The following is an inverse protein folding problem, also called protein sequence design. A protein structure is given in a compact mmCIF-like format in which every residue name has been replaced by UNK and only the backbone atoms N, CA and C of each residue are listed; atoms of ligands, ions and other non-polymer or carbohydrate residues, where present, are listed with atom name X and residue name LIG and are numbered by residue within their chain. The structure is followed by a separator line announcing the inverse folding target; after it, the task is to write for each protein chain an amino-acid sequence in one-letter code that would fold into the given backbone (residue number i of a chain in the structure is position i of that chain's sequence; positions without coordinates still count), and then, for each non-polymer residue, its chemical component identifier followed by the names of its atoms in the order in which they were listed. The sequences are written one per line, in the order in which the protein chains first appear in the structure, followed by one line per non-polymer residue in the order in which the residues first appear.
data_IF_040405866192
#
_entry.id   IF_040405866192
#
_cell.length_a   1.000
_cell.length_b   1.000
_cell.length_c   1.000
_cell.angle_alpha   90.00
_cell.angle_beta   90.00
_cell.angle_gamma   90.00
#
_symmetry.space_group_name_H-M   'P 1'
#
loop_
_entity.id
_entity.type
_entity.pdbx_description
1 polymer ?
#
# COMPACT_ATOMS: atom_id res chain seq x y z
N UNK A 1 25.60 -4.62 -26.99
CA UNK A 1 25.25 -4.81 -25.72
C UNK A 1 24.35 -4.44 -24.86
N UNK A 2 23.01 -4.90 -24.10
CA UNK A 2 22.49 -3.97 -23.21
C UNK A 2 23.01 -3.16 -22.26
N UNK A 3 23.62 -2.01 -21.90
CA UNK A 3 24.25 -1.29 -20.82
C UNK A 3 23.67 -2.27 -19.55
N UNK A 4 24.34 -2.95 -19.27
CA UNK A 4 23.98 -3.56 -17.54
C UNK A 4 23.63 -2.35 -16.44
N UNK A 5 24.26 -1.61 -16.30
CA UNK A 5 23.76 -0.66 -15.99
C UNK A 5 22.15 -0.08 -15.78
N UNK A 6 21.60 -0.05 -16.91
CA UNK A 6 19.95 -0.05 -17.56
C UNK A 6 19.14 -0.88 -16.74
N UNK A 7 19.35 -1.95 -16.66
CA UNK A 7 18.89 -3.37 -16.00
C UNK A 7 18.66 -3.13 -14.61
N UNK A 8 19.83 -2.85 -14.22
CA UNK A 8 20.26 -2.61 -12.89
C UNK A 8 20.12 -1.40 -11.85
N UNK A 9 19.59 -0.29 -13.06
CA UNK A 9 19.10 1.00 -12.67
C UNK A 9 17.47 0.85 -12.64
N UNK A 10 16.59 -0.34 -13.36
CA UNK A 10 15.15 -0.68 -13.33
C UNK A 10 15.18 -1.13 -11.70
N UNK A 11 15.78 -2.14 -11.57
CA UNK A 11 16.14 -3.01 -10.81
C UNK A 11 16.17 -2.06 -9.15
N UNK A 12 16.91 -1.62 -9.45
CA UNK A 12 16.73 -0.27 -8.05
C UNK A 12 16.25 0.64 -8.11
N UNK A 13 15.11 0.75 -9.12
CA UNK A 13 14.00 1.51 -9.00
C UNK A 13 12.45 0.10 -8.57
N UNK A 14 12.59 -0.50 -8.81
CA UNK A 14 11.57 -1.62 -7.93
C UNK A 14 11.83 -1.64 -6.86
N UNK A 15 12.64 -2.49 -6.75
CA UNK A 15 13.80 -2.29 -4.94
C UNK A 15 12.90 -1.20 -3.98
N UNK A 16 13.35 0.15 -4.20
CA UNK A 16 13.31 1.22 -4.14
C UNK A 16 12.12 1.25 -4.13
N UNK A 17 11.14 1.21 -5.03
CA UNK A 17 9.62 1.21 -5.02
C UNK A 17 9.16 0.62 -3.87
N UNK A 18 9.17 -0.81 -3.95
CA UNK A 18 9.22 -1.93 -3.15
C UNK A 18 8.87 -1.54 -1.46
N UNK A 19 10.09 -0.98 -1.15
CA UNK A 19 10.29 -0.57 0.15
C UNK A 19 10.11 0.98 0.51
N UNK A 20 9.59 1.50 -0.09
CA UNK A 20 9.12 2.76 0.05
C UNK A 20 7.98 3.15 0.40
N UNK A 21 6.93 2.06 -0.51
CA UNK A 21 5.74 1.59 0.03
C UNK A 21 5.20 1.09 1.45
N UNK A 22 6.08 0.05 2.02
CA UNK A 22 6.00 -0.14 3.41
C UNK A 22 6.11 1.45 4.30
N UNK A 23 6.66 1.68 4.13
CA UNK A 23 7.39 3.31 4.72
C UNK A 23 5.82 4.24 4.43
N UNK A 24 5.43 4.68 3.56
CA UNK A 24 4.46 4.81 3.17
C UNK A 24 3.39 5.04 3.65
N UNK A 25 3.19 3.26 3.93
CA UNK A 25 1.70 2.77 4.38
C UNK A 25 1.95 2.87 6.62
N UNK A 26 2.97 2.96 6.83
CA UNK A 26 3.51 3.24 8.05
C UNK A 26 3.29 4.88 8.55
N UNK A 27 3.65 5.47 8.05
CA UNK A 27 3.19 6.91 7.63
C UNK A 27 1.28 7.55 7.81
N UNK A 28 0.87 6.55 7.04
CA UNK A 28 -0.63 7.02 6.77
C UNK A 28 -1.14 6.37 8.07
N UNK A 29 -0.72 5.18 8.69
CA UNK A 29 -1.17 4.56 9.50
C UNK A 29 -1.23 5.79 10.89
N UNK A 30 -0.01 6.27 11.23
CA UNK A 30 0.07 6.69 11.87
C UNK A 30 -0.46 8.48 12.13
N UNK A 31 -0.65 9.11 10.65
CA UNK A 31 -1.56 10.37 10.22
C UNK A 31 -2.71 10.15 10.65
N UNK A 32 -3.46 8.69 10.25
CA UNK A 32 -4.78 7.99 10.62
C UNK A 32 -5.27 8.20 11.85
N UNK A 33 -4.23 7.70 12.83
CA UNK A 33 -3.95 7.23 14.02
C UNK A 33 -5.09 5.53 13.86
N UNK A 34 -4.40 4.68 12.76
CA UNK A 34 -4.92 3.41 12.93
C UNK A 34 -3.89 2.19 13.44
N UNK A 35 -3.09 2.62 14.21
CA UNK A 35 -1.99 2.05 15.20
C UNK A 35 -2.98 1.54 16.21
N UNK A 36 -2.56 0.24 16.89
CA UNK A 36 -3.50 -0.02 18.37
C UNK A 36 -2.06 -0.82 18.65
N UNK A 37 -1.87 -1.98 18.83
CA UNK A 37 -0.37 -2.76 19.28
C UNK A 37 0.69 -2.95 18.41
N UNK A 38 0.51 -1.99 17.61
CA UNK A 38 1.79 -2.12 16.92
C UNK A 38 1.66 -3.64 15.64
N UNK A 39 1.18 -4.42 16.06
CA UNK A 39 1.32 -5.62 15.37
C UNK A 39 1.07 -5.53 13.66
N UNK A 40 -0.05 -4.77 13.52
CA UNK A 40 0.19 -4.74 11.93
C UNK A 40 0.93 -4.05 11.33
N UNK A 41 1.19 -3.03 11.95
CA UNK A 41 2.74 -2.07 11.90
C UNK A 41 4.04 -2.81 11.69
N UNK A 42 4.34 -3.87 12.64
CA UNK A 42 5.72 -4.16 12.15
C UNK A 42 5.53 -5.54 11.04
N UNK A 43 4.24 -5.59 10.54
CA UNK A 43 3.80 -6.84 9.96
C UNK A 43 3.87 -6.60 8.78
N UNK A 44 3.97 -4.96 8.46
CA UNK A 44 4.01 -4.96 6.81
C UNK A 44 5.41 -4.98 6.10
N UNK A 45 5.39 -6.00 5.19
CA UNK A 45 6.59 -6.30 4.57
C UNK A 45 7.09 -6.43 3.25
N UNK A 46 7.52 -5.81 2.51
CA UNK A 46 8.12 -6.04 0.70
C UNK A 46 8.87 -7.54 0.64
N UNK A 47 8.50 -8.16 -0.44
CA UNK A 47 9.39 -9.22 -1.11
C UNK A 47 9.15 -9.21 -2.56
N UNK A 48 10.42 -9.42 -2.82
CA UNK A 48 10.72 -9.27 -4.35
C UNK A 48 11.33 -10.11 -4.86
N UNK A 49 10.69 -10.67 -5.70
CA UNK A 49 11.46 -12.15 -5.95
C UNK A 49 11.60 -12.02 -7.73
N UNK A 50 12.97 -11.62 -7.91
CA UNK A 50 13.59 -11.68 -9.43
C UNK A 50 13.57 -13.23 -9.89
N UNK A 51 13.33 -13.36 -11.14
CA UNK A 51 13.09 -14.71 -12.02
C UNK A 51 12.93 -14.03 -13.76
N UNK A 52 12.56 -14.83 -14.43
CA UNK A 52 11.66 -14.25 -15.94
C UNK A 52 10.82 -13.62 -15.56
N UNK A 53 10.03 -13.26 -14.67
CA UNK A 53 9.22 -12.19 -14.48
C UNK A 53 9.36 -11.35 -12.79
N UNK A 54 9.89 -10.45 -12.68
CA UNK A 54 9.41 -9.67 -11.58
C UNK A 54 8.45 -9.75 -11.02
N UNK A 55 8.19 -10.24 -9.42
CA UNK A 55 7.00 -10.36 -8.96
C UNK A 55 7.42 -9.62 -7.58
N UNK A 56 6.87 -8.34 -7.36
CA UNK A 56 6.58 -8.01 -6.19
C UNK A 56 5.78 -8.23 -4.95
N UNK A 57 5.87 -8.57 -4.03
CA UNK A 57 4.79 -8.43 -3.42
C UNK A 57 4.68 -8.00 -2.02
N UNK A 58 3.77 -7.13 -1.34
CA UNK A 58 3.52 -6.77 0.23
C UNK A 58 2.03 -7.54 1.08
N UNK A 59 2.78 -7.67 1.72
CA UNK A 59 2.67 -9.04 2.86
C UNK A 59 2.22 -7.73 4.07
N UNK A 60 0.90 -8.48 4.86
CA UNK A 60 0.64 -7.44 6.19
C UNK A 60 0.06 -8.43 7.11
N UNK A 61 -0.34 -8.35 8.02
CA UNK A 61 -1.81 -9.18 8.81
C UNK A 61 -3.08 -8.86 7.94
N UNK A 62 -3.91 -10.11 8.19
CA UNK A 62 -4.74 -10.15 7.50
C UNK A 62 -5.80 -8.94 8.06
N UNK A 63 -5.97 -8.83 9.08
CA UNK A 63 -6.94 -7.69 10.28
C UNK A 63 -6.62 -5.84 9.81
N UNK A 64 -5.28 -6.07 8.91
CA UNK A 64 -5.21 -4.79 8.45
C UNK A 64 -5.87 -4.03 7.01
N UNK A 65 -6.78 -5.30 6.50
CA UNK A 65 -7.95 -5.10 5.65
C UNK A 65 -9.31 -4.29 6.72
N UNK A 66 -9.59 -4.77 7.32
CA UNK A 66 -10.53 -4.35 8.55
C UNK A 66 -10.45 -3.15 9.36
N UNK A 67 -9.13 -2.79 9.30
CA UNK A 67 -8.73 -1.80 10.18
C UNK A 67 -8.80 -0.53 9.12
N UNK A 68 -9.02 -1.20 7.64
CA UNK A 68 -8.81 0.10 6.44
C UNK A 68 -10.65 0.31 6.37
N UNK A 69 -10.82 -0.90 6.28
CA UNK A 69 -12.57 -1.11 5.82
C UNK A 69 -13.27 0.07 7.35
N UNK A 70 -12.82 -0.22 8.39
CA UNK A 70 -12.96 1.19 9.75
C UNK A 70 -13.98 -0.05 10.94
N UNK A 71 -13.12 -1.21 10.86
CA UNK A 71 -14.11 -2.08 11.93
C UNK A 71 -13.61 -1.58 13.32
N UNK A 72 -12.64 -0.27 13.71
CA UNK A 72 -12.10 -0.76 15.15
C UNK A 72 -13.17 0.36 15.99
N UNK A 73 -12.63 0.88 16.99
CA UNK A 73 -13.46 1.61 17.92
C UNK A 73 -13.00 3.19 17.48
N UNK A 74 -14.21 4.16 17.71
CA UNK A 74 -14.09 5.72 17.11
C UNK A 74 -12.77 6.06 18.18
N UNK A 75 -12.29 7.58 17.06
CA UNK A 75 -11.62 8.48 17.68
C UNK A 75 -11.85 9.55 17.45
N UNK A 76 -12.35 10.21 18.38
CA UNK A 76 -12.91 11.40 18.71
C UNK A 76 -11.92 11.96 18.73
N UNK A 77 -12.16 13.36 17.83
CA UNK A 77 -11.54 14.29 17.80
C UNK A 77 -12.11 15.47 17.82
N UNK A 78 -11.88 16.99 18.50
CA UNK A 78 -12.14 17.64 18.51
C UNK A 78 -11.86 19.01 18.03
N UNK A 79 -12.43 19.68 16.99
CA UNK A 79 -12.31 21.22 16.39
C UNK A 79 -12.72 22.12 17.51
N UNK A 80 -12.32 22.89 17.88
CA UNK A 80 -12.47 24.68 18.23
C UNK A 80 -13.06 25.56 17.11
N UNK A 81 -14.28 25.72 17.49
CA UNK A 81 -14.90 26.54 16.54
C UNK A 81 -15.98 27.09 17.10
N UNK A 82 -15.82 28.95 16.73
CA UNK A 82 -16.72 29.72 17.63
C UNK A 82 -17.13 29.48 19.29
N UNK A 83 -16.30 29.02 19.77
CA UNK A 83 -15.84 29.34 21.06
C UNK A 83 -16.59 27.99 22.06
N UNK A 84 -17.12 27.13 20.87
CA UNK A 84 -17.47 25.54 21.14
C UNK A 84 -16.62 24.59 21.04
N UNK A 85 -16.31 23.35 21.56
CA UNK A 85 -15.60 22.25 21.04
C UNK A 85 -16.36 21.02 20.50
N UNK A 86 -16.50 21.21 19.05
CA UNK A 86 -17.33 20.47 18.14
C UNK A 86 -16.86 19.33 18.06
N UNK A 87 -17.68 18.20 18.38
CA UNK A 87 -17.07 16.71 18.36
C UNK A 87 -17.23 16.33 16.98
N UNK A 88 -16.74 15.84 15.90
CA UNK A 88 -16.44 14.83 15.00
C UNK A 88 -16.15 13.90 14.82
N UNK A 89 -17.35 12.73 14.60
CA UNK A 89 -17.00 11.39 14.13
C UNK A 89 -17.16 11.26 12.94
N UNK A 90 -16.60 10.37 12.23
CA UNK A 90 -16.43 9.87 10.72
C UNK A 90 -17.83 9.17 10.56
N UNK A 91 -19.20 9.30 10.76
CA UNK A 91 -20.30 8.14 10.80
C UNK A 91 -19.74 6.76 9.64
N UNK A 92 -19.48 5.83 10.46
CA UNK A 92 -18.84 4.47 10.00
C UNK A 92 -20.30 3.57 9.57
N UNK A 93 -20.29 3.69 8.13
CA UNK A 93 -21.50 2.69 7.60
C UNK A 93 -20.46 1.26 7.09
N UNK A 94 -20.26 0.64 7.88
CA UNK A 94 -19.32 -0.46 7.12
C UNK A 94 -21.06 -1.56 6.83
N UNK A 95 -21.64 -1.86 5.57
CA UNK A 95 -22.69 -2.64 5.01
C UNK A 95 -22.63 -4.03 5.63
N UNK A 96 -21.78 -4.46 6.06
CA UNK A 96 -20.90 -5.49 6.26
C UNK A 96 -21.60 -6.18 7.98
N UNK A 97 -20.88 -5.26 8.57
CA UNK A 97 -22.04 -4.86 10.10
C UNK A 97 -22.40 -3.76 10.07
N UNK A 98 -23.36 -4.09 9.71
CA UNK A 98 -24.75 -3.79 9.85
C UNK A 98 -25.51 -3.30 11.40
N UNK A 99 -26.62 -2.40 11.96
CA UNK A 99 -26.72 -1.99 12.71
C UNK A 99 -26.98 -3.62 14.02
N UNK A 100 -27.98 -4.08 12.94
CA UNK A 100 -28.78 -5.55 14.03
C UNK A 100 -27.44 -6.28 14.89
N UNK A 101 -26.22 -6.49 14.22
CA UNK A 101 -25.29 -7.14 14.09
C UNK A 101 -24.36 -6.51 15.23
N UNK A 102 -24.12 -5.27 15.05
CA UNK A 102 -23.65 -4.61 16.04
C UNK A 102 -24.62 -4.34 17.78
N UNK A 103 -25.66 -4.24 17.46
CA UNK A 103 -26.71 -4.32 18.60
C UNK A 103 -26.54 -5.52 19.08
N UNK A 104 -26.47 -6.41 18.38
CA UNK A 104 -26.67 -7.88 18.91
C UNK A 104 -25.43 -8.70 19.81
N UNK A 105 -24.30 -7.68 19.49
CA UNK A 105 -22.89 -8.51 19.62
C UNK A 105 -22.18 -7.44 20.79
N UNK A 106 -23.10 -6.20 20.85
CA UNK A 106 -22.98 -4.92 21.88
C UNK A 106 -21.91 -4.37 21.11
N UNK A 107 -21.79 -4.22 20.37
CA UNK A 107 -20.41 -3.62 19.71
C UNK A 107 -19.89 -1.77 19.56
N UNK A 108 -21.58 -1.54 19.84
CA UNK A 108 -21.85 0.53 19.93
C UNK A 108 -21.23 0.47 21.26
N UNK A 109 -21.37 -0.60 22.64
CA UNK A 109 -20.68 0.00 23.37
C UNK A 109 -19.68 0.00 24.12
N UNK A 110 -18.46 0.95 24.61
CA UNK A 110 -17.27 0.82 25.32
C UNK A 110 -17.07 -0.47 26.00
N UNK A 111 -16.43 -1.56 25.74
CA UNK A 111 -15.57 -2.68 26.96
C UNK A 111 -14.65 -2.37 26.79
N UNK A 112 -14.13 -2.74 28.85
CA UNK A 112 -12.58 -2.83 28.65
C UNK A 112 -12.47 -4.31 28.13
N UNK A 113 -11.30 -4.05 27.33
CA UNK A 113 -10.57 -5.71 26.92
C UNK A 113 -9.20 -5.85 27.75
N UNK A 114 -8.68 -7.00 27.40
CA UNK A 114 -7.48 -7.57 28.34
C UNK A 114 -7.68 -7.49 29.88
N UNK A 115 -6.03 -7.78 30.28
CA UNK A 115 -6.02 -8.14 31.57
C UNK A 115 -6.96 -7.32 32.66
N UNK A 116 -7.44 -7.74 33.88
CA UNK A 116 -7.32 -6.95 34.72
C UNK A 116 -6.87 -5.46 35.30
N UNK A 117 -5.55 -5.42 35.46
CA UNK A 117 -4.39 -4.81 35.92
C UNK A 117 -3.91 -4.21 34.67
N UNK A 118 -4.66 -4.04 33.37
CA UNK A 118 -4.36 -3.09 32.07
C UNK A 118 -5.52 -3.31 31.31
N UNK A 119 -5.43 -3.14 29.46
CA UNK A 119 -6.22 -3.17 29.10
C UNK A 119 -6.52 -2.12 28.21
N UNK A 120 -7.20 -1.90 26.94
CA UNK A 120 -8.35 -1.06 26.02
C UNK A 120 -9.51 -0.80 26.55
N UNK A 121 -10.11 0.14 25.73
CA UNK A 121 -11.26 0.05 25.64
C UNK A 121 -11.87 -0.01 24.07
N UNK A 122 -12.33 -1.18 23.47
CA UNK A 122 -12.90 -1.55 22.23
C UNK A 122 -14.67 -1.28 22.29
N UNK A 123 -14.91 -1.27 21.10
CA UNK A 123 -16.27 -0.70 21.09
C UNK A 123 -16.71 0.64 20.85
N UNK A 124 -17.77 1.35 20.72
CA UNK A 124 -18.65 2.39 20.63
C UNK A 124 -18.63 2.74 19.00
N UNK A 125 -19.00 3.83 18.97
CA UNK A 125 -19.74 4.62 17.87
C UNK A 125 -19.02 3.68 16.53
N UNK A 126 -19.67 3.35 15.48
CA UNK A 126 -18.91 3.08 14.38
C UNK A 126 -17.91 4.48 14.03
N UNK A 127 -17.07 3.89 13.10
CA UNK A 127 -15.99 4.58 12.36
C UNK A 127 -16.36 4.77 10.39
N UNK A 128 -16.37 5.41 10.03
CA UNK A 128 -16.00 5.61 8.58
C UNK A 128 -14.49 4.86 8.10
N UNK A 129 -14.24 4.16 6.86
CA UNK A 129 -13.24 3.96 6.72
C UNK A 129 -12.26 4.80 6.87
N UNK A 130 -11.03 3.95 6.77
CA UNK A 130 -9.57 4.49 7.39
C UNK A 130 -8.66 3.95 6.56
N UNK A 131 -8.86 4.22 4.83
CA UNK A 131 -7.87 3.31 3.53
C UNK A 131 -6.95 4.25 3.63
N UNK A 132 -5.67 3.49 4.89
CA UNK A 132 -4.49 3.86 4.61
C UNK A 132 -3.60 2.68 3.63
N UNK A 133 -3.98 2.11 2.79
CA UNK A 133 -3.51 0.93 2.23
C UNK A 133 -3.70 1.07 0.65
N UNK A 134 -4.82 0.76 0.22
CA UNK A 134 -5.72 0.79 -1.13
C UNK A 134 -5.28 1.74 -2.30
N UNK A 135 -5.78 3.08 -1.94
CA UNK A 135 -6.09 3.78 -2.91
C UNK A 135 -4.90 4.49 -3.13
N UNK A 136 -4.18 4.39 -2.69
CA UNK A 136 -2.89 4.94 -2.80
C UNK A 136 -1.54 3.89 -3.22
N UNK A 137 -2.24 2.73 -2.78
CA UNK A 137 -1.19 1.57 -3.18
C UNK A 137 -1.42 1.48 -5.08
N UNK A 138 -2.78 1.59 -4.81
CA UNK A 138 -3.30 1.13 -6.64
C UNK A 138 -2.92 2.62 -7.49
N UNK A 139 -2.81 4.29 -7.17
CA UNK A 139 -1.85 5.15 -7.66
C UNK A 139 -0.48 5.10 -8.19
N UNK A 140 -0.02 4.39 -6.74
CA UNK A 140 1.62 3.89 -6.91
C UNK A 140 2.02 2.86 -7.76
N UNK A 141 1.34 1.51 -7.75
CA UNK A 141 1.40 0.85 -8.76
C UNK A 141 1.01 1.20 -10.75
N UNK A 142 0.25 2.14 -10.70
CA UNK A 142 -0.02 2.59 -11.97
C UNK A 142 1.49 3.75 -12.12
N UNK A 143 2.05 4.17 -11.23
CA UNK A 143 3.38 5.16 -11.75
C UNK A 143 4.42 3.91 -11.99
N UNK A 144 4.01 3.07 -10.92
CA UNK A 144 5.28 1.79 -11.45
C UNK A 144 5.41 1.81 -12.78
N UNK A 145 4.21 1.16 -13.24
CA UNK A 145 3.66 0.54 -14.71
C UNK A 145 3.79 1.49 -16.05
N UNK A 146 3.76 3.03 -15.68
CA UNK A 146 4.24 4.49 -16.42
C UNK A 146 5.84 4.21 -16.26
N UNK A 147 6.24 3.77 -15.78
CA UNK A 147 8.01 4.04 -15.81
C UNK A 147 8.54 2.74 -16.03
N UNK A 148 7.86 1.36 -15.75
CA UNK A 148 8.14 -0.13 -16.95
C UNK A 148 7.72 0.22 -18.13
N UNK A 149 6.75 1.12 -18.41
CA UNK A 149 6.64 0.81 -19.79
C UNK A 149 7.75 2.03 -20.61
N UNK A 150 8.08 2.98 -20.32
CA UNK A 150 9.02 3.84 -20.13
C UNK A 150 10.41 2.84 -20.59
N UNK A 151 10.86 2.26 -19.59
CA UNK A 151 11.95 1.72 -19.88
C UNK A 151 12.29 0.43 -20.86
N UNK A 152 11.09 -0.18 -21.34
CA UNK A 152 10.83 -1.19 -21.80
C UNK A 152 10.75 -0.58 -23.66
N UNK A 153 10.36 0.22 -23.17
CA UNK A 153 9.60 1.22 -24.83
C UNK A 153 11.02 1.62 -25.44
N UNK A 154 11.65 2.12 -24.78
CA UNK A 154 13.28 2.94 -25.10
C UNK A 154 14.49 1.78 -25.28
N UNK A 155 13.80 0.52 -24.57
CA UNK A 155 14.77 -0.57 -25.16
C UNK A 155 14.50 -1.51 -25.99
N UNK A 156 13.29 -1.14 -26.28
CA UNK A 156 12.67 -1.76 -27.77
C UNK A 156 13.37 -1.09 -29.03
N UNK A 157 13.22 0.17 -28.83
CA UNK A 157 13.72 0.76 -29.81
C UNK A 157 15.43 1.35 -29.83
N UNK A 158 15.92 1.07 -29.43
CA UNK A 158 17.31 0.95 -29.02
C UNK A 158 17.75 -0.23 -29.55
N UNK A 159 17.00 -1.37 -29.34
CA UNK A 159 17.39 -2.49 -29.52
C UNK A 159 16.59 -2.72 -31.65
N UNK A 160 16.06 -2.09 -32.16
CA UNK A 160 15.00 -2.35 -33.61
C UNK A 160 16.18 -1.45 -34.22
N UNK A 161 16.34 -0.30 -33.54
CA UNK A 161 17.85 0.57 -34.47
C UNK A 161 18.73 -0.27 -34.43
N UNK A 162 19.55 -1.25 -33.38
CA UNK A 162 20.80 -1.32 -33.52
C UNK A 162 20.78 -2.21 -34.58
N UNK A 163 19.52 -3.61 -34.56
CA UNK A 163 19.16 -4.76 -35.23
C UNK A 163 18.93 -3.65 -36.88
N UNK A 164 18.59 -2.70 -37.09
CA UNK A 164 18.62 -2.21 -39.03
C UNK A 164 19.55 -1.58 -38.93
N UNK A 165 20.60 -0.65 -37.82
CA UNK A 165 21.74 -0.50 -38.41
C UNK A 165 22.55 -1.83 -38.75
N UNK A 166 22.53 -2.77 -38.00
CA UNK A 166 23.27 -4.14 -38.58
C UNK A 166 23.03 -4.59 -39.83
N UNK A 167 21.43 -4.79 -40.20
CA UNK A 167 21.30 -4.79 -41.34
C UNK A 167 21.92 -4.00 -42.32
N UNK A 168 21.69 -2.60 -42.55
CA UNK A 168 22.11 -1.79 -43.57
C UNK A 168 23.30 -1.74 -43.76
N UNK A 169 24.40 -1.96 -42.45
CA UNK A 169 25.42 -1.46 -42.38
C UNK A 169 26.33 -2.94 -42.74
N UNK A 170 26.25 -3.70 -43.21
CA UNK A 170 26.40 -5.05 -43.75
C UNK A 170 27.17 -5.92 -42.97
N UNK A 171 27.00 -5.67 -41.41
CA UNK A 171 28.32 -5.84 -40.62
C UNK A 171 27.90 -7.79 -39.83
N UNK A 172 26.75 -7.96 -40.26
CA UNK A 172 26.18 -9.48 -39.80
C UNK A 172 26.34 -10.23 -41.00
N UNK A 173 26.37 -9.97 -42.23
CA UNK A 173 26.88 -10.99 -43.05
C UNK A 173 28.07 -11.67 -42.97
N UNK A 174 29.39 -10.48 -42.15
CA UNK A 174 30.64 -11.62 -41.99
C UNK A 174 31.25 -12.02 -40.85
N UNK A 175 29.39 -12.34 -40.10
CA UNK A 175 29.87 -13.27 -38.95
C UNK A 175 29.88 -15.15 -39.08
N UNK A 176 28.99 -15.37 -39.88
CA UNK A 176 28.86 -16.76 -40.46
C UNK A 176 29.62 -17.44 -41.55
N UNK A 177 30.82 -16.91 -42.08
CA UNK A 177 31.09 -16.93 -43.16
C UNK A 177 32.72 -17.26 -42.71
#
# INVERSE_FOLDING_TARGET
MADQSTIDDLLKYEHGWADSMGEFWRERMERLRTIDTGALYRSIKAHIEQGSTTTIEHNFLMYGIYVAAGVGPAHEWYRWSQGAKIRRINGGDLNFLGEEYREEQGLDKPKKVGPAWGGRVAGGEPKGPRDWFSRKYYSSVMKLNEHEAEFYGERYQGLMASAITEMFTGIGAARNL
#
